data_IF_989844308575
#
_entry.id   IF_989844308575
#
_cell.length_a   1.000
_cell.length_b   1.000
_cell.length_c   1.000
_cell.angle_alpha   90.00
_cell.angle_beta   90.00
_cell.angle_gamma   90.00
#
_symmetry.space_group_name_H-M   'P 1'
#
loop_
_entity.id
_entity.type
_entity.pdbx_description
1 polymer ?
#
# COMPACT_ATOMS: atom_id res chain seq x y z
N UNK A 1 16.54 -15.05 7.27
CA UNK A 1 16.63 -13.83 6.52
C UNK A 1 16.23 -12.59 7.95
N UNK A 2 17.04 -11.41 7.73
CA UNK A 2 17.20 -10.29 8.50
C UNK A 2 15.95 -9.27 8.68
N UNK A 3 14.89 -9.69 9.25
CA UNK A 3 13.47 -9.04 9.31
C UNK A 3 14.26 -7.65 9.73
N UNK A 4 15.00 -7.12 10.12
CA UNK A 4 15.07 -5.66 10.87
C UNK A 4 15.48 -4.96 9.25
N UNK A 5 15.51 -5.18 8.29
CA UNK A 5 15.45 -4.71 7.07
C UNK A 5 14.12 -3.90 6.77
N UNK A 6 14.05 -2.22 6.45
CA UNK A 6 13.02 -1.28 6.37
C UNK A 6 12.71 -1.72 4.70
N UNK A 7 12.07 -1.35 4.12
CA UNK A 7 11.72 -1.25 2.72
C UNK A 7 11.86 0.23 2.65
N UNK A 8 12.56 0.27 1.38
CA UNK A 8 12.79 2.22 0.62
C UNK A 8 11.14 2.56 -0.07
N UNK A 9 11.13 3.39 0.30
CA UNK A 9 10.31 4.32 -0.80
C UNK A 9 10.76 4.55 -2.13
N UNK A 10 10.03 3.63 -3.16
CA UNK A 10 10.35 3.48 -4.57
C UNK A 10 10.83 4.89 -5.29
N UNK A 11 11.28 5.58 -6.06
CA UNK A 11 11.74 6.87 -6.60
C UNK A 11 10.69 7.04 -8.06
N UNK A 12 10.37 5.93 -8.27
CA UNK A 12 9.45 6.30 -9.74
C UNK A 12 7.99 5.94 -9.29
N UNK A 13 7.21 6.67 -10.35
CA UNK A 13 5.37 6.53 -9.86
C UNK A 13 4.75 5.89 -11.33
N UNK A 14 4.10 4.86 -11.35
CA UNK A 14 3.84 4.45 -12.52
C UNK A 14 2.31 4.78 -12.47
N UNK A 15 1.13 4.44 -11.62
CA UNK A 15 -0.02 4.61 -11.37
C UNK A 15 -0.17 5.18 -9.78
N UNK A 16 -0.68 5.52 -9.83
CA UNK A 16 -1.53 6.38 -8.26
C UNK A 16 -3.04 6.42 -8.31
N UNK A 17 -3.35 6.55 -7.23
CA UNK A 17 -5.20 5.98 -6.83
C UNK A 17 -5.45 6.87 -5.33
N UNK A 18 -6.03 7.80 -5.43
CA UNK A 18 -6.90 8.67 -4.41
C UNK A 18 -7.62 8.20 -3.50
N UNK A 19 -7.99 8.21 -2.33
CA UNK A 19 -8.87 7.16 -1.40
C UNK A 19 -9.14 8.27 0.00
N UNK A 20 -10.40 8.15 0.37
CA UNK A 20 -10.81 8.67 1.51
C UNK A 20 -11.35 7.33 2.31
N UNK A 21 -10.90 7.47 3.64
CA UNK A 21 -11.11 6.18 4.53
C UNK A 21 -12.34 6.46 4.70
N UNK A 22 -13.32 5.16 4.56
CA UNK A 22 -14.69 4.92 5.22
C UNK A 22 -14.98 4.02 6.01
N UNK A 23 -16.33 4.70 6.92
CA UNK A 23 -16.52 3.45 8.15
C UNK A 23 -16.45 2.47 7.92
N UNK A 24 -16.49 1.28 6.37
CA UNK A 24 -16.29 0.53 6.38
C UNK A 24 -15.07 -0.58 6.59
N UNK A 25 -13.91 0.17 6.38
CA UNK A 25 -12.48 0.55 6.21
C UNK A 25 -11.78 -0.09 7.78
N UNK A 26 -12.95 0.64 8.72
CA UNK A 26 -12.47 0.90 10.33
C UNK A 26 -12.35 -0.30 10.84
N UNK A 27 -11.45 -0.24 11.99
CA UNK A 27 -11.75 -1.44 12.83
C UNK A 27 -12.26 -0.89 14.37
N UNK A 28 -12.34 -1.95 15.35
CA UNK A 28 -12.43 -1.25 16.83
C UNK A 28 -11.88 -0.50 17.30
N UNK A 29 -10.46 -0.45 16.75
CA UNK A 29 -9.17 0.90 17.64
C UNK A 29 -9.57 1.87 16.58
N UNK A 30 -10.23 2.11 15.58
CA UNK A 30 -10.55 3.56 15.00
C UNK A 30 -9.29 3.64 13.50
N UNK A 31 -9.11 2.72 13.49
CA UNK A 31 -8.11 2.97 12.21
C UNK A 31 -8.69 2.07 11.20
N UNK A 32 -7.94 1.92 10.11
CA UNK A 32 -8.11 1.09 8.83
C UNK A 32 -7.39 -0.06 9.43
N UNK A 33 -8.59 -1.15 9.10
CA UNK A 33 -7.69 -2.61 8.92
C UNK A 33 -6.90 -3.31 8.40
N UNK A 34 -6.07 -3.71 8.91
CA UNK A 34 -5.07 -4.25 8.33
C UNK A 34 -4.99 -4.87 7.28
N UNK A 35 -6.59 -5.73 6.81
CA UNK A 35 -6.34 -6.21 5.63
C UNK A 35 -6.75 -5.44 4.56
N UNK A 36 -7.51 -4.27 4.91
CA UNK A 36 -7.80 -3.46 3.91
C UNK A 36 -6.63 -2.54 3.06
N UNK A 37 -5.23 -2.37 3.78
CA UNK A 37 -4.08 -2.03 3.52
C UNK A 37 -3.71 -2.67 1.54
N UNK A 38 -4.08 -4.25 1.97
CA UNK A 38 -3.75 -5.16 0.94
C UNK A 38 -4.80 -4.81 0.05
N UNK A 39 -6.12 -4.41 0.10
CA UNK A 39 -6.84 -4.15 -0.74
C UNK A 39 -7.15 -3.08 -1.59
N UNK A 40 -6.44 -2.18 -1.05
CA UNK A 40 -6.38 -0.98 -1.54
C UNK A 40 -4.99 -0.64 -2.71
N UNK A 41 -3.81 -1.62 -2.03
CA UNK A 41 -3.17 -2.06 -2.98
C UNK A 41 -2.73 -2.78 -3.69
N UNK A 42 -3.86 -3.51 -4.34
CA UNK A 42 -4.60 -4.46 -5.13
C UNK A 42 -5.16 -3.50 -6.05
N UNK A 43 -5.79 -2.56 -5.93
CA UNK A 43 -6.71 -1.78 -6.91
C UNK A 43 -6.18 -0.77 -7.72
N UNK A 44 -4.84 -0.65 -7.06
CA UNK A 44 -3.67 0.20 -7.62
C UNK A 44 -2.87 -0.27 -8.68
N UNK A 45 -3.18 -2.19 -8.58
CA UNK A 45 -1.93 -2.36 -9.54
C UNK A 45 -2.87 -2.32 -10.70
N UNK A 46 -1.82 -2.39 -11.97
CA UNK A 46 -1.83 -2.60 -13.22
C UNK A 46 -3.02 -4.43 -13.17
N UNK A 47 -3.83 -4.33 -14.34
CA UNK A 47 -4.72 -5.59 -14.00
C UNK A 47 -3.39 -6.37 -14.69
N UNK A 48 -2.94 -6.59 -15.26
CA UNK A 48 -1.80 -7.73 -15.94
C UNK A 48 -0.61 -8.06 -14.85
N UNK A 49 -0.73 -7.17 -13.33
CA UNK A 49 0.09 -7.85 -12.39
C UNK A 49 -0.69 -8.33 -11.94
N UNK A 50 -2.18 -7.83 -11.88
CA UNK A 50 -3.09 -8.28 -10.67
C UNK A 50 -3.42 -9.98 -10.93
N UNK A 51 -3.65 -9.47 -12.04
CA UNK A 51 -3.64 -11.34 -12.66
C UNK A 51 -2.65 -12.24 -13.14
N UNK A 52 -1.40 -11.48 -12.68
CA UNK A 52 -0.08 -12.43 -13.12
C UNK A 52 -0.11 -13.30 -12.19
N UNK A 53 0.24 -14.51 -12.27
CA UNK A 53 0.51 -15.71 -11.42
C UNK A 53 1.84 -15.50 -10.70
N UNK A 54 2.60 -15.29 -10.52
CA UNK A 54 4.21 -14.67 -10.09
C UNK A 54 3.73 -13.81 -8.44
N UNK A 55 2.86 -13.23 -8.74
CA UNK A 55 2.38 -12.45 -7.26
C UNK A 55 1.60 -12.94 -6.22
N UNK A 56 2.23 -13.99 -5.91
CA UNK A 56 1.75 -14.71 -4.75
C UNK A 56 2.33 -14.42 -3.40
N UNK A 57 3.61 -14.05 -3.20
CA UNK A 57 3.82 -13.38 -2.36
C UNK A 57 3.89 -12.17 -1.58
N UNK A 58 3.43 -11.32 -0.36
CA UNK A 58 3.17 -10.72 0.22
C UNK A 58 4.29 -9.93 0.77
N UNK A 59 4.71 -9.02 1.19
CA UNK A 59 5.32 -7.84 2.39
C UNK A 59 5.14 -7.11 2.60
N UNK A 60 4.61 -6.57 3.78
CA UNK A 60 3.96 -5.68 4.19
C UNK A 60 4.58 -4.76 5.13
N UNK A 61 4.86 -3.77 5.43
CA UNK A 61 5.50 -2.82 6.30
C UNK A 61 4.52 -1.37 6.83
N UNK A 62 3.86 -1.83 7.62
CA UNK A 62 2.80 -0.60 8.48
C UNK A 62 4.18 0.11 9.35
N UNK A 63 3.64 1.67 8.79
CA UNK A 63 4.01 2.61 9.51
C UNK A 63 3.39 3.47 10.34
N UNK A 64 2.13 4.35 9.93
CA UNK A 64 1.17 5.00 10.45
C UNK A 64 0.16 4.56 10.19
N UNK A 65 -0.97 4.71 11.07
CA UNK A 65 -2.24 4.19 11.13
C UNK A 65 -2.75 5.47 10.50
N UNK A 66 -4.05 5.28 9.81
CA UNK A 66 -5.19 5.84 8.51
C UNK A 66 -6.43 6.02 9.51
N UNK A 67 -7.01 7.13 9.94
CA UNK A 67 -8.50 6.75 10.81
C UNK A 67 -9.62 7.44 9.75
N UNK A 68 -10.71 7.39 10.01
CA UNK A 68 -12.16 7.75 9.12
C UNK A 68 -11.48 9.11 9.02
N UNK A 69 -12.24 9.10 7.77
CA UNK A 69 -12.00 10.14 6.34
C UNK A 69 -10.40 10.99 6.29
N UNK A 70 -9.60 10.33 6.90
CA UNK A 70 -8.21 10.70 6.48
C UNK A 70 -8.68 10.32 4.69
N UNK A 71 -8.08 11.47 4.06
CA UNK A 71 -7.55 11.41 3.03
C UNK A 71 -6.02 10.58 2.51
N UNK A 72 -5.64 9.73 1.36
CA UNK A 72 -4.34 8.97 1.22
C UNK A 72 -4.67 8.48 -0.32
N UNK A 73 -3.23 8.16 -0.71
CA UNK A 73 -2.77 7.98 -2.09
C UNK A 73 -2.01 6.25 -1.98
N UNK A 74 -2.81 5.74 -2.82
CA UNK A 74 -1.42 4.37 -3.19
C UNK A 74 -0.92 5.12 -4.46
N UNK A 75 0.25 4.66 -4.49
CA UNK A 75 0.92 4.74 -5.50
C UNK A 75 1.95 3.45 -5.88
N UNK A 76 1.99 2.96 -6.72
CA UNK A 76 2.45 1.91 -7.43
C UNK A 76 3.45 2.21 -8.19
N UNK A 77 4.51 1.32 -8.07
CA UNK A 77 6.03 1.40 -8.59
C UNK A 77 5.76 -0.51 -9.08
N UNK A 78 6.99 -0.23 -10.16
CA UNK A 78 7.77 -1.63 -10.40
C UNK A 78 9.05 -1.64 -10.31
N UNK A 79 10.07 -2.60 -9.79
CA UNK A 79 11.36 -2.28 -9.20
C UNK A 79 11.90 -3.38 -9.33
N UNK A 80 12.51 -4.29 -10.55
CA UNK A 80 13.70 -5.10 -10.75
C UNK A 80 12.74 -6.56 -10.67
N UNK A 81 11.03 -6.30 -11.14
CA UNK A 81 10.42 -7.22 -10.71
C UNK A 81 9.30 -7.43 -9.83
N UNK A 82 9.61 -5.94 -8.44
CA UNK A 82 9.02 -6.66 -7.64
C UNK A 82 7.54 -5.27 -7.65
N UNK A 83 6.58 -5.82 -7.29
CA UNK A 83 5.32 -4.56 -7.98
C UNK A 83 5.42 -4.04 -6.61
N UNK A 84 5.86 -3.21 -6.11
CA UNK A 84 5.47 -2.36 -4.71
C UNK A 84 4.15 -0.99 -4.90
N UNK A 85 3.45 -1.28 -4.19
CA UNK A 85 2.31 -0.06 -3.87
C UNK A 85 3.22 0.84 -2.58
N UNK A 86 3.18 2.03 -2.49
CA UNK A 86 3.59 3.07 -1.22
C UNK A 86 2.22 3.77 -0.65
N UNK A 87 1.57 3.98 0.29
CA UNK A 87 0.49 4.00 0.57
C UNK A 87 1.04 5.67 1.80
N UNK A 88 0.50 6.63 1.44
CA UNK A 88 1.07 7.99 1.73
C UNK A 88 -0.51 9.13 2.24
N UNK A 89 -0.32 9.80 2.71
CA UNK A 89 -0.38 10.70 3.26
C UNK A 89 -1.45 11.77 1.75
N UNK A 90 -2.50 12.37 1.85
CA UNK A 90 -2.83 13.45 0.85
C UNK A 90 -1.77 14.09 0.63
N UNK A 91 -1.19 14.62 1.00
CA UNK A 91 0.29 15.70 1.05
C UNK A 91 1.72 15.24 0.99
N UNK A 92 1.18 13.55 0.71
CA UNK A 92 2.82 12.83 0.68
C UNK A 92 3.67 12.41 1.57
N UNK A 93 3.50 13.57 2.89
CA UNK A 93 4.51 13.78 3.73
C UNK A 93 4.42 12.78 4.83
N UNK A 94 3.30 11.91 5.07
CA UNK A 94 3.30 11.20 5.79
C UNK A 94 2.57 9.69 5.11
N UNK A 95 4.04 8.65 5.36
CA UNK A 95 4.38 7.07 4.82
C UNK A 95 3.14 6.33 6.29
N UNK A 96 2.16 5.75 5.55
CA UNK A 96 1.53 4.80 5.99
C UNK A 96 1.51 3.56 6.37
N UNK A 97 2.00 2.93 4.89
CA UNK A 97 3.08 1.32 4.54
C UNK A 97 3.32 1.64 3.37
N UNK A 98 3.91 0.24 2.81
CA UNK A 98 4.78 -0.25 1.74
C UNK A 98 4.41 -1.31 1.91
N UNK A 99 3.38 -1.96 0.67
CA UNK A 99 3.61 -3.39 0.09
C UNK A 99 4.19 -4.02 -0.81
N UNK A 100 4.88 -5.03 -1.11
CA UNK A 100 5.53 -5.34 -2.00
C UNK A 100 4.84 -6.94 -2.36
N UNK A 101 4.62 -7.11 -3.97
CA UNK A 101 4.47 -8.29 -4.25
C UNK A 101 5.17 -8.51 -5.05
N UNK A 102 5.36 -10.26 -4.99
CA UNK A 102 6.68 -10.94 -5.92
C UNK A 102 6.62 -12.38 -6.06
#
# INVERSE_FOLDING_TARGET
EDYTLKLKEPVTIIRKQEYKAQRRDIDINKHIHNLYYLDYAYEVLPEEVYEAPECNNIEIMYKKQIRLNDEFKCLYTKEENQNIVTMKSEDENTLHAIIKLY
#
